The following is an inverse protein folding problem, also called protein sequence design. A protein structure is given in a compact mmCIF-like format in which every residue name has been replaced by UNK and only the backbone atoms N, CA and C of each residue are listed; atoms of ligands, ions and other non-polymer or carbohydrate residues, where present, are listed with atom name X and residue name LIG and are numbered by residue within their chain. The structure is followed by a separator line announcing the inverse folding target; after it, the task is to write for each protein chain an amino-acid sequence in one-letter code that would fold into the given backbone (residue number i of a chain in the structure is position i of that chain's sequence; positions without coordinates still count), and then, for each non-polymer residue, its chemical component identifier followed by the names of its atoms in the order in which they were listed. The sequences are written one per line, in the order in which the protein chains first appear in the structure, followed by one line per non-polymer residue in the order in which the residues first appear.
data_IF_328036940119
#
_entry.id   IF_328036940119
#
_cell.length_a   1.000
_cell.length_b   1.000
_cell.length_c   1.000
_cell.angle_alpha   90.00
_cell.angle_beta   90.00
_cell.angle_gamma   90.00
#
_symmetry.space_group_name_H-M   'P 1'
#
loop_
_entity.id
_entity.type
_entity.pdbx_description
1 polymer ?
#
# COMPACT_ATOMS: atom_id res chain seq x y z
N UNK A 1 -21.37 14.42 1.70
CA UNK A 1 -21.91 12.68 1.47
C UNK A 1 -21.33 12.22 1.00
N UNK A 2 -20.28 11.22 1.65
CA UNK A 2 -19.67 9.83 0.96
C UNK A 2 -20.48 9.27 0.38
N UNK A 3 -21.03 9.42 -1.12
CA UNK A 3 -22.35 8.27 -1.50
C UNK A 3 -22.71 7.30 -1.59
N UNK A 4 -21.78 6.79 -1.57
CA UNK A 4 -21.50 5.13 -1.92
C UNK A 4 -19.99 4.66 -1.26
N UNK A 5 -20.62 3.99 -0.36
CA UNK A 5 -19.57 3.12 0.74
C UNK A 5 -18.55 1.84 -0.72
N UNK A 6 -18.02 1.50 -0.78
CA UNK A 6 -17.69 0.01 -1.16
C UNK A 6 -18.79 -1.06 -1.42
N UNK A 7 -18.83 -1.96 -2.32
CA UNK A 7 -19.79 -3.08 -2.60
C UNK A 7 -19.76 -4.28 -1.30
N UNK A 8 -20.69 -5.05 -1.27
CA UNK A 8 -20.72 -5.69 -0.10
C UNK A 8 -19.49 -6.60 0.12
N UNK A 9 -18.87 -7.03 -1.11
CA UNK A 9 -17.64 -8.13 -1.41
C UNK A 9 -16.42 -7.19 -1.90
N UNK A 10 -15.35 -7.26 -1.30
CA UNK A 10 -14.30 -6.19 -1.04
C UNK A 10 -13.10 -7.05 -1.61
N UNK A 11 -11.97 -7.16 -2.56
CA UNK A 11 -10.74 -7.61 -2.25
C UNK A 11 -10.08 -7.23 -1.70
N UNK A 12 -9.35 -7.94 -0.61
CA UNK A 12 -8.21 -7.52 0.44
C UNK A 12 -6.81 -8.50 -0.07
N UNK A 13 -5.66 -7.26 -0.08
CA UNK A 13 -4.70 -8.11 -0.25
C UNK A 13 -4.21 -8.37 1.29
N UNK A 14 -3.01 -9.51 1.40
CA UNK A 14 -2.10 -9.56 2.88
C UNK A 14 -1.05 -9.22 2.71
N UNK A 15 -0.16 -8.96 3.05
CA UNK A 15 1.34 -9.46 3.33
C UNK A 15 2.05 -9.89 4.27
N UNK A 16 2.32 -11.22 4.30
CA UNK A 16 3.11 -12.24 5.73
C UNK A 16 1.77 -13.19 5.18
N UNK A 17 2.06 -14.04 6.34
CA UNK A 17 1.24 -15.27 6.60
C UNK A 17 0.14 -15.57 7.87
N UNK A 18 -1.05 -16.32 7.86
CA UNK A 18 -1.71 -16.55 8.77
C UNK A 18 -0.58 -16.84 10.44
N UNK A 19 -1.05 -16.55 11.78
CA UNK A 19 -2.09 -15.92 12.06
C UNK A 19 -1.90 -13.78 11.78
N UNK A 20 -0.38 -13.71 11.56
CA UNK A 20 0.15 -12.47 12.03
C UNK A 20 0.33 -12.10 10.27
N UNK A 21 -0.74 -11.12 9.66
CA UNK A 21 -0.44 -10.73 8.88
C UNK A 21 0.64 -9.05 8.83
N UNK A 22 1.34 -9.13 8.45
CA UNK A 22 2.09 -7.42 8.56
C UNK A 22 1.07 -6.40 7.95
N UNK A 23 0.71 -7.19 6.95
CA UNK A 23 -0.23 -5.50 6.16
C UNK A 23 -1.11 -6.60 5.79
N UNK A 24 -2.49 -5.81 5.90
CA UNK A 24 -3.99 -6.36 5.50
C UNK A 24 -5.02 -5.21 4.59
N UNK A 25 -4.85 -5.09 3.60
CA UNK A 25 -5.66 -3.69 2.68
C UNK A 25 -6.29 -4.21 1.79
N UNK A 26 -7.34 -2.94 1.57
CA UNK A 26 -8.57 -2.71 0.32
C UNK A 26 -7.88 -2.46 -0.48
N UNK A 27 -7.54 -3.15 -1.65
CA UNK A 27 -6.94 -2.52 -2.95
C UNK A 27 -7.82 -3.22 -3.83
N UNK A 28 -8.03 -2.82 -4.83
CA UNK A 28 -8.55 -3.37 -6.41
C UNK A 28 -7.82 -3.46 -7.15
N UNK A 29 -6.41 -2.96 -7.44
CA UNK A 29 -5.63 -2.85 -8.06
C UNK A 29 -4.45 -4.70 -8.29
N UNK A 30 -3.75 -4.15 -9.06
CA UNK A 30 -3.30 -6.05 -9.24
C UNK A 30 -2.28 -6.02 -8.46
N UNK A 31 -1.85 -6.97 -8.12
CA UNK A 31 -0.93 -7.45 -7.11
C UNK A 31 0.73 -8.45 -7.78
N UNK A 32 1.59 -8.37 -7.09
CA UNK A 32 2.73 -9.11 -7.31
C UNK A 32 2.38 -10.41 -6.19
N UNK A 33 2.78 -12.23 -6.73
CA UNK A 33 2.89 -12.80 -5.64
C UNK A 33 3.31 -12.81 -4.13
N UNK A 34 4.76 -12.56 -4.67
CA UNK A 34 5.53 -12.28 -3.44
C UNK A 34 6.20 -10.61 -3.54
N UNK A 35 7.23 -10.06 -2.77
CA UNK A 35 7.91 -9.16 -2.21
C UNK A 35 9.05 -8.62 -2.96
N UNK A 36 9.47 -10.03 -2.85
CA UNK A 36 10.73 -10.22 -4.17
C UNK A 36 10.56 -9.89 -5.30
N UNK A 37 9.70 -10.33 -6.00
CA UNK A 37 9.26 -9.48 -7.14
C UNK A 37 9.61 -8.04 -7.65
N UNK A 38 9.18 -7.75 -7.03
CA UNK A 38 9.77 -6.27 -6.06
C UNK A 38 11.00 -5.73 -7.10
N UNK A 39 11.24 -4.64 -7.53
CA UNK A 39 12.63 -4.51 -7.81
C UNK A 39 13.39 -3.44 -6.12
N UNK A 40 14.18 -3.12 -6.43
CA UNK A 40 14.76 -2.60 -5.37
C UNK A 40 14.16 -0.95 -4.89
N UNK A 41 13.68 -0.94 -3.92
CA UNK A 41 12.55 0.86 -3.83
C UNK A 41 13.57 1.41 -3.37
N UNK A 42 13.79 3.04 -3.76
CA UNK A 42 14.48 3.85 -3.39
C UNK A 42 13.95 5.00 -3.00
N UNK A 43 13.96 5.67 -1.91
CA UNK A 43 13.02 7.21 -1.61
C UNK A 43 14.09 8.07 -2.13
N UNK A 44 13.68 8.73 -3.56
CA UNK A 44 14.08 9.46 -4.28
C UNK A 44 14.00 11.07 -3.35
N UNK A 45 13.39 11.44 -2.75
CA UNK A 45 12.65 13.00 -2.22
C UNK A 45 11.66 12.63 -1.17
N UNK A 46 11.57 13.50 -0.57
CA UNK A 46 10.64 13.94 0.97
C UNK A 46 10.65 14.78 0.99
N UNK A 47 9.17 15.72 1.08
CA UNK A 47 8.74 16.81 1.64
C UNK A 47 7.94 17.24 3.00
N UNK A 48 7.63 18.13 3.57
CA UNK A 48 7.03 18.33 4.33
C UNK A 48 5.77 18.83 3.98
N UNK A 49 4.28 18.33 4.28
CA UNK A 49 3.32 19.21 4.02
C UNK A 49 2.39 19.73 5.53
N UNK A 50 3.05 19.46 6.47
CA UNK A 50 2.73 20.53 7.89
C UNK A 50 3.05 19.83 8.56
N UNK A 51 2.71 20.19 9.73
CA UNK A 51 3.60 19.91 11.45
C UNK A 51 4.14 18.52 11.96
N UNK A 52 2.78 17.98 10.95
CA UNK A 52 2.82 16.27 11.07
C UNK A 52 2.45 15.25 10.26
N UNK A 53 2.74 15.80 8.63
CA UNK A 53 2.72 15.23 7.80
C UNK A 53 3.65 15.44 6.56
N UNK A 54 3.95 13.91 6.24
CA UNK A 54 5.28 13.97 5.34
C UNK A 54 4.42 13.21 3.61
N UNK A 55 5.38 13.74 2.81
CA UNK A 55 5.24 12.66 2.00
C UNK A 55 6.78 12.10 0.96
N UNK A 56 6.71 11.31 0.59
CA UNK A 56 7.67 10.15 0.51
C UNK A 56 7.44 9.71 -1.14
N UNK A 57 8.53 10.11 -1.57
CA UNK A 57 8.89 9.69 -3.39
C UNK A 57 9.38 8.25 -3.42
N UNK A 58 9.04 7.21 -4.22
CA UNK A 58 9.77 6.57 -3.97
C UNK A 58 10.35 5.85 -5.49
N UNK A 59 11.31 5.15 -6.04
CA UNK A 59 10.74 4.53 -7.26
C UNK A 59 11.40 3.50 -6.97
N UNK A 60 11.66 2.19 -8.41
CA UNK A 60 11.87 1.06 -8.46
C UNK A 60 13.33 1.33 -9.03
N UNK A 61 14.26 0.51 -8.71
CA UNK A 61 15.62 0.33 -9.58
C UNK A 61 15.61 -0.92 -10.26
#
# INVERSE_FOLDING_TARGET
FFGQKYPDIVSVYTIGSPPNFFSKEFCGGPHVTNTGELAKIKIVKQESLGASLRRLYLQFE
#
